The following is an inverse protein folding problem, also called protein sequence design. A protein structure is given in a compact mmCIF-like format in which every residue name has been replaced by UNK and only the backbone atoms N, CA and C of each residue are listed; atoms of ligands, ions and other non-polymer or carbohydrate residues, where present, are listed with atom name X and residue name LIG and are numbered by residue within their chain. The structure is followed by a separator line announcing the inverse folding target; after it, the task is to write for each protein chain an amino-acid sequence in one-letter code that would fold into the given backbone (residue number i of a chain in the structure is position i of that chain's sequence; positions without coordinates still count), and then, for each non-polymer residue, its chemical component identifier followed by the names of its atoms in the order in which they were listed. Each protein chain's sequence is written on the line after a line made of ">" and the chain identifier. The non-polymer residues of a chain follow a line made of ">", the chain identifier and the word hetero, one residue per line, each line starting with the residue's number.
data_IF_361561761855
#
_entry.id   IF_361561761855
#
_cell.length_a   1.000
_cell.length_b   1.000
_cell.length_c   1.000
_cell.angle_alpha   90.00
_cell.angle_beta   90.00
_cell.angle_gamma   90.00
#
_symmetry.space_group_name_H-M   'P 1'
#
loop_
_entity.id
_entity.type
_entity.pdbx_description
1 polymer ?
#
# COMPACT_ATOMS: atom_id res chain seq x y z
N UNK A 1 43.86 -0.68 28.63
CA UNK A 1 43.08 -0.42 29.19
C UNK A 1 41.92 0.00 28.03
N UNK A 2 41.50 -1.32 27.41
CA UNK A 2 41.06 -1.21 26.06
C UNK A 2 39.47 -1.07 26.44
N UNK A 3 38.71 -0.48 25.69
CA UNK A 3 37.37 0.22 25.82
C UNK A 3 36.48 -0.49 24.82
N UNK A 4 36.33 -1.83 24.33
CA UNK A 4 35.89 -1.88 23.00
C UNK A 4 34.77 -1.38 23.32
N UNK A 5 34.56 -0.85 21.96
CA UNK A 5 33.26 0.32 21.54
C UNK A 5 31.98 -0.82 20.55
N UNK A 6 30.98 -1.51 21.49
CA UNK A 6 30.16 -2.31 20.86
C UNK A 6 28.99 -1.56 19.54
N UNK A 7 29.81 -1.19 18.61
CA UNK A 7 28.77 -0.67 17.62
C UNK A 7 27.36 -0.77 17.49
N UNK A 8 26.54 -0.17 18.19
CA UNK A 8 25.35 -1.18 18.07
C UNK A 8 24.74 -0.97 16.46
N UNK A 9 24.62 -2.30 15.97
CA UNK A 9 24.09 -2.55 14.75
C UNK A 9 22.32 -1.72 14.51
N UNK A 10 23.20 -1.20 13.19
CA UNK A 10 21.41 0.01 12.89
C UNK A 10 20.47 -1.32 12.69
N UNK A 11 18.99 -0.55 13.49
CA UNK A 11 17.90 -1.44 13.56
C UNK A 11 17.58 -1.79 12.66
N UNK A 12 18.05 -1.42 11.39
CA UNK A 12 17.63 -1.76 9.57
C UNK A 12 18.28 -3.24 9.54
N UNK A 13 18.60 -3.90 10.17
CA UNK A 13 19.72 -5.12 9.85
C UNK A 13 18.74 -6.71 11.15
N UNK A 14 17.52 -5.91 12.16
CA UNK A 14 16.68 -7.14 12.66
C UNK A 14 16.49 -8.02 11.80
N UNK A 15 16.64 -9.36 12.06
CA UNK A 15 16.41 -10.44 11.26
C UNK A 15 14.40 -10.63 11.46
N UNK A 16 13.35 -10.32 10.72
CA UNK A 16 12.28 -10.24 10.29
C UNK A 16 11.59 -11.61 11.73
N UNK A 17 11.22 -11.47 12.45
CA UNK A 17 10.23 -12.39 13.85
C UNK A 17 9.16 -13.15 13.02
N UNK A 18 8.84 -13.08 11.54
CA UNK A 18 7.89 -13.28 11.43
C UNK A 18 7.10 -14.71 11.20
N UNK A 19 6.03 -15.12 11.79
CA UNK A 19 5.97 -16.92 11.65
C UNK A 19 4.42 -17.25 11.69
N UNK A 20 4.21 -18.09 11.55
CA UNK A 20 3.08 -18.95 10.86
C UNK A 20 2.03 -19.50 12.15
N UNK A 21 2.91 -19.59 13.15
CA UNK A 21 2.40 -19.99 14.54
C UNK A 21 3.22 -19.18 15.76
N UNK A 22 2.14 -19.13 16.63
CA UNK A 22 2.95 -18.41 18.10
C UNK A 22 4.46 -19.24 18.53
N UNK A 23 5.30 -18.80 18.62
CA UNK A 23 6.80 -20.05 19.22
C UNK A 23 7.30 -20.71 18.01
N UNK A 24 6.62 -20.64 16.41
CA UNK A 24 6.94 -21.62 15.54
C UNK A 24 8.18 -21.01 14.56
N UNK A 25 8.53 -21.46 13.74
CA UNK A 25 9.36 -21.38 12.67
C UNK A 25 9.03 -20.13 12.10
N UNK A 26 10.01 -19.38 12.09
CA UNK A 26 10.56 -17.76 11.29
C UNK A 26 9.85 -18.52 9.26
N UNK A 27 9.26 -17.56 8.91
CA UNK A 27 9.17 -17.87 7.81
C UNK A 27 9.75 -16.82 6.66
N UNK A 28 9.77 -16.62 5.37
CA UNK A 28 9.95 -16.02 4.41
C UNK A 28 8.67 -15.25 3.93
N UNK A 29 8.55 -13.48 4.18
CA UNK A 29 7.66 -12.96 4.03
C UNK A 29 7.44 -12.78 1.96
N UNK A 30 8.53 -12.73 1.64
CA UNK A 30 8.33 -12.01 0.55
C UNK A 30 7.58 -13.48 -0.45
N UNK A 31 8.80 -14.33 0.08
CA UNK A 31 8.29 -15.75 -0.67
C UNK A 31 6.77 -16.02 0.24
N UNK A 32 6.28 -16.19 0.85
CA UNK A 32 4.96 -16.39 1.00
C UNK A 32 3.67 -15.02 0.95
N UNK A 33 4.16 -13.76 0.45
CA UNK A 33 3.38 -13.01 -0.74
C UNK A 33 3.00 -13.34 -2.44
N UNK A 34 4.79 -13.82 -2.64
CA UNK A 34 4.89 -13.61 -4.04
C UNK A 34 4.33 -15.39 -4.76
N UNK A 35 4.15 -16.01 -4.16
CA UNK A 35 3.36 -17.02 -3.66
C UNK A 35 1.95 -17.93 -3.84
N UNK A 36 1.55 -16.70 -3.36
CA UNK A 36 0.27 -16.76 -3.30
C UNK A 36 -0.46 -16.54 -4.43
N UNK A 37 -1.61 -17.08 -5.48
CA UNK A 37 -2.50 -16.96 -6.24
C UNK A 37 -2.84 -15.88 -6.71
N UNK A 38 -3.04 -14.93 -7.39
CA UNK A 38 -3.63 -13.73 -7.66
C UNK A 38 -4.19 -13.41 -8.95
N UNK A 39 -5.58 -13.32 -9.11
CA UNK A 39 -5.92 -13.27 -10.73
C UNK A 39 -7.31 -12.99 -10.71
N UNK A 40 -8.08 -12.60 -11.34
CA UNK A 40 -9.41 -12.02 -12.17
C UNK A 40 -9.35 -12.72 -13.61
N UNK A 41 -10.16 -12.93 -14.25
CA UNK A 41 -10.60 -12.43 -15.50
C UNK A 41 -10.72 -11.40 -16.26
N UNK A 42 -11.24 -10.68 -15.35
CA UNK A 42 -12.28 -9.39 -16.13
C UNK A 42 -11.66 -8.72 -15.43
N UNK A 43 -10.70 -7.95 -14.28
CA UNK A 43 -9.91 -7.05 -13.93
C UNK A 43 -8.68 -7.46 -13.00
N UNK A 44 -7.86 -6.33 -12.73
CA UNK A 44 -6.98 -6.14 -11.77
C UNK A 44 -7.82 -7.24 -10.77
N UNK A 45 -6.71 -8.30 -9.73
CA UNK A 45 -7.06 -8.16 -8.38
C UNK A 45 -6.42 -6.82 -7.56
N UNK A 46 -7.34 -6.91 -6.75
CA UNK A 46 -7.02 -5.60 -5.90
C UNK A 46 -6.89 -5.81 -4.27
N UNK A 47 -5.59 -5.35 -3.67
CA UNK A 47 -5.44 -5.40 -2.51
C UNK A 47 -5.46 -4.13 -2.49
N UNK A 48 -6.01 -4.49 -0.75
CA UNK A 48 -5.83 -3.34 0.34
C UNK A 48 -4.55 -3.78 1.32
N UNK A 49 -3.87 -3.00 1.56
CA UNK A 49 -2.81 -2.93 2.68
C UNK A 49 -2.68 -1.77 3.62
N UNK A 50 -3.07 -1.97 5.04
CA UNK A 50 -3.10 -1.19 5.69
C UNK A 50 -2.86 -1.70 7.41
N UNK A 51 -2.30 -0.66 8.12
CA UNK A 51 -1.98 -0.95 9.83
C UNK A 51 -3.20 -0.60 10.48
N UNK A 52 -3.75 -0.95 11.12
CA UNK A 52 -4.09 -0.65 12.68
C UNK A 52 -3.98 -0.89 14.39
N UNK A 53 -4.53 -0.20 14.94
CA UNK A 53 -4.40 -0.69 16.27
C UNK A 53 -5.22 -1.44 16.80
N UNK A 54 -5.46 -2.74 17.85
CA UNK A 54 -6.24 -2.95 18.44
C UNK A 54 -7.85 -2.75 18.44
N UNK A 55 -7.40 -1.05 18.93
CA UNK A 55 -8.67 -0.46 19.27
C UNK A 55 -9.19 0.39 17.59
N UNK A 56 -8.54 -0.42 16.71
CA UNK A 56 -9.08 0.09 15.11
C UNK A 56 -9.04 1.49 14.96
N UNK A 57 -7.80 1.99 15.32
CA UNK A 57 -7.16 3.58 14.83
C UNK A 57 -6.44 3.37 13.71
N UNK A 58 -6.71 3.68 12.86
CA UNK A 58 -5.85 3.91 11.36
C UNK A 58 -4.38 5.04 11.66
N UNK A 59 -4.95 5.91 12.38
CA UNK A 59 -3.83 7.31 12.06
C UNK A 59 -3.62 7.73 13.37
N UNK A 60 -2.49 7.87 14.52
CA UNK A 60 -1.78 8.47 15.07
C UNK A 60 -1.14 9.43 14.74
N UNK A 61 -1.06 10.60 15.56
CA UNK A 61 -0.24 11.62 14.98
C UNK A 61 -0.25 12.34 13.58
N UNK A 62 -1.18 12.41 12.96
CA UNK A 62 -1.46 12.31 11.51
C UNK A 62 -1.26 11.76 10.40
N UNK A 63 -0.54 10.30 11.05
CA UNK A 63 0.11 9.55 10.32
C UNK A 63 0.02 8.24 10.72
N UNK A 64 0.38 6.95 9.83
CA UNK A 64 0.37 5.46 10.05
C UNK A 64 1.73 5.10 10.67
N UNK A 65 2.96 6.13 10.75
CA UNK A 65 4.15 5.72 11.02
C UNK A 65 4.05 5.62 12.32
N UNK A 66 3.26 5.82 13.45
CA UNK A 66 3.91 5.79 15.09
C UNK A 66 2.97 4.27 15.53
N UNK A 67 2.17 3.99 14.48
CA UNK A 67 1.73 2.28 14.63
C UNK A 67 2.52 1.41 14.18
N UNK A 68 3.24 1.16 13.36
CA UNK A 68 4.25 0.50 12.32
C UNK A 68 5.65 0.05 13.25
N UNK A 69 6.19 -1.24 13.14
CA UNK A 69 6.66 -1.86 13.66
C UNK A 69 8.00 -2.18 12.55
N UNK A 70 8.98 -2.95 12.99
CA UNK A 70 9.89 -3.49 12.07
C UNK A 70 9.61 -4.31 11.62
N UNK A 71 8.52 -5.79 11.64
CA UNK A 71 8.17 -6.74 11.32
C UNK A 71 6.54 -5.86 10.39
N UNK A 72 6.35 -5.00 10.73
CA UNK A 72 5.23 -4.50 10.02
C UNK A 72 6.31 -3.98 8.50
N UNK A 73 7.35 -3.14 8.87
CA UNK A 73 7.62 -2.76 7.38
C UNK A 73 8.55 -3.90 6.83
N UNK A 74 8.65 -4.97 6.81
CA UNK A 74 8.90 -5.98 6.74
C UNK A 74 7.97 -6.30 5.60
N UNK A 75 6.88 -6.54 6.26
CA UNK A 75 5.77 -7.60 5.49
C UNK A 75 5.05 -6.37 4.24
N UNK A 76 5.01 -5.03 5.13
CA UNK A 76 4.72 -3.91 3.93
C UNK A 76 5.89 -3.93 2.70
N UNK A 77 7.23 -4.27 2.60
CA UNK A 77 8.00 -4.33 1.68
C UNK A 77 7.66 -5.56 0.62
N UNK A 78 7.30 -6.80 1.82
CA UNK A 78 7.08 -7.87 0.68
C UNK A 78 5.68 -7.50 0.01
N UNK A 79 4.56 -7.14 0.33
CA UNK A 79 3.31 -7.21 -0.18
C UNK A 79 3.40 -5.91 -1.46
N UNK A 80 4.14 -5.20 -0.90
CA UNK A 80 4.69 -4.21 -2.05
C UNK A 80 5.38 -4.79 -3.53
N UNK A 81 6.40 -6.38 -3.34
CA UNK A 81 6.87 -6.49 -4.46
C UNK A 81 5.76 -7.14 -5.05
N UNK A 82 4.66 -7.07 -4.65
CA UNK A 82 3.29 -8.28 -5.57
C UNK A 82 2.87 -7.78 -6.77
N UNK A 83 2.31 -6.28 -6.52
CA UNK A 83 1.97 -5.55 -7.67
C UNK A 83 2.05 -5.12 -9.03
N UNK A 84 1.55 -5.09 -10.04
CA UNK A 84 2.05 -4.46 -10.96
C UNK A 84 1.85 -3.00 -11.08
N UNK A 85 0.92 -2.25 -10.47
CA UNK A 85 0.39 -0.58 -9.65
C UNK A 85 0.22 -1.05 -8.36
N UNK A 86 0.99 0.08 -7.51
CA UNK A 86 0.80 1.14 -6.47
C UNK A 86 -0.28 2.21 -6.86
N UNK A 87 -1.67 1.60 -6.13
CA UNK A 87 -2.25 3.22 -6.13
C UNK A 87 -3.06 3.93 -4.69
N UNK A 88 -2.17 5.06 -4.77
CA UNK A 88 -2.66 5.92 -3.21
C UNK A 88 -3.30 7.35 -3.73
N UNK A 89 -3.82 7.74 -3.09
CA UNK A 89 -4.94 9.03 -3.24
C UNK A 89 -3.52 9.83 -2.55
N UNK A 90 -4.01 11.48 -3.21
CA UNK A 90 -2.97 12.67 -3.02
C UNK A 90 -2.69 12.82 -1.52
N UNK A 91 -3.81 12.94 -1.08
CA UNK A 91 -3.80 13.18 0.40
C UNK A 91 -3.12 12.28 1.09
N UNK A 92 -3.01 10.92 1.01
CA UNK A 92 -1.86 9.71 1.85
C UNK A 92 -0.49 10.73 1.12
N UNK A 93 -0.88 10.71 0.14
CA UNK A 93 1.34 11.29 -0.87
C UNK A 93 1.48 12.41 0.07
N UNK A 94 0.85 13.60 0.23
CA UNK A 94 0.89 14.59 1.36
C UNK A 94 1.54 14.15 2.63
N UNK A 95 0.27 13.55 3.36
CA UNK A 95 0.42 12.99 4.64
C UNK A 95 1.78 12.45 5.41
N UNK A 96 1.83 11.67 4.47
CA UNK A 96 3.08 10.70 4.38
C UNK A 96 4.46 11.02 4.15
N UNK A 97 3.64 12.15 2.92
CA UNK A 97 5.51 12.80 2.28
C UNK A 97 6.29 11.33 1.52
N UNK A 98 5.78 11.12 0.40
CA UNK A 98 5.38 10.08 0.00
C UNK A 98 7.04 10.03 -1.07
N UNK A 99 7.64 8.97 -1.18
CA UNK A 99 8.51 9.04 -2.18
C UNK A 99 8.57 8.12 -3.43
N UNK A 100 9.60 8.26 -4.35
CA UNK A 100 9.13 7.24 -5.66
C UNK A 100 9.24 5.79 -4.85
N UNK A 101 8.52 4.95 -5.50
CA UNK A 101 8.98 3.33 -5.09
C UNK A 101 10.32 2.46 -5.20
N UNK A 102 11.10 2.12 -4.17
CA UNK A 102 11.87 1.49 -3.97
C UNK A 102 12.21 0.13 -3.35
N UNK A 103 12.36 -0.48 -3.84
CA UNK A 103 12.77 -2.39 -3.68
C UNK A 103 14.03 -2.67 -3.22
N UNK A 104 14.14 -3.13 -2.30
CA UNK A 104 15.71 -3.58 -2.36
C UNK A 104 15.62 -5.04 -3.41
N UNK A 105 17.28 -5.41 -3.52
CA UNK A 105 17.97 -6.00 -4.63
C UNK A 105 16.96 -7.87 -4.34
N UNK A 106 16.42 -8.10 -3.55
CA UNK A 106 15.94 -9.51 -3.43
C UNK A 106 14.54 -9.29 -3.76
N UNK A 107 13.76 -8.42 -3.43
CA UNK A 107 12.31 -7.86 -3.83
C UNK A 107 12.33 -7.78 -5.51
N UNK A 108 13.42 -6.93 -6.07
CA UNK A 108 13.57 -6.88 -7.67
C UNK A 108 13.93 -7.72 -8.20
N UNK A 109 15.13 -8.85 -8.08
CA UNK A 109 14.96 -9.72 -8.55
C UNK A 109 13.87 -10.92 -8.59
N UNK A 110 13.12 -10.82 -7.49
CA UNK A 110 11.99 -12.35 -7.07
C UNK A 110 10.62 -11.42 -7.96
N UNK A 111 10.85 -10.01 -8.21
CA UNK A 111 9.83 -9.68 -9.48
C UNK A 111 10.19 -10.14 -10.44
N UNK A 112 11.09 -9.42 -11.02
CA UNK A 112 11.95 -10.46 -12.43
C UNK A 112 11.95 -11.76 -12.53
N UNK A 113 11.62 -12.51 -12.13
CA UNK A 113 11.76 -13.87 -12.00
C UNK A 113 10.48 -14.37 -12.38
N UNK A 114 9.63 -13.58 -11.44
CA UNK A 114 8.22 -13.72 -11.61
C UNK A 114 7.12 -12.78 -12.71
N UNK A 115 8.11 -12.31 -13.76
CA UNK A 115 7.83 -11.50 -15.66
C UNK A 115 7.23 -10.33 -14.86
N UNK A 116 7.54 -9.48 -13.94
CA UNK A 116 7.27 -8.03 -13.59
C UNK A 116 8.55 -7.33 -13.81
N UNK A 117 8.17 -6.17 -13.73
CA UNK A 117 9.05 -4.84 -13.88
C UNK A 117 9.99 -5.15 -12.43
N UNK A 118 11.28 -4.28 -12.82
CA UNK A 118 11.80 -4.21 -11.31
C UNK A 118 11.35 -3.88 -10.03
N UNK A 119 10.26 -2.72 -10.09
CA UNK A 119 9.73 -2.10 -9.35
C UNK A 119 7.97 -1.96 -9.86
N UNK A 120 7.37 -2.22 -9.23
CA UNK A 120 5.85 -1.59 -9.42
C UNK A 120 5.62 0.35 -9.92
N UNK A 121 4.73 -0.29 -10.71
CA UNK A 121 5.05 1.49 -11.00
C UNK A 121 3.55 2.36 -10.26
N UNK A 122 4.08 3.37 -9.90
CA UNK A 122 3.00 3.92 -8.69
C UNK A 122 2.08 4.99 -9.57
N UNK A 123 0.67 5.33 -9.35
CA UNK A 123 -0.15 5.67 -9.56
C UNK A 123 -0.56 6.75 -8.61
N UNK A 124 -1.33 7.97 -8.44
CA UNK A 124 -1.57 8.86 -7.79
C UNK A 124 -3.05 9.42 -8.07
N UNK A 125 -3.89 9.24 -7.32
CA UNK A 125 -5.47 9.39 -7.37
C UNK A 125 -5.99 11.06 -7.45
N UNK A 126 -6.29 11.54 -8.08
CA UNK A 126 -6.53 13.38 -7.26
C UNK A 126 -7.49 13.67 -8.43
N UNK A 127 -8.98 14.65 -7.27
CA UNK A 127 -9.64 15.56 -7.93
C UNK A 127 -9.02 16.52 -8.42
N UNK A 128 -8.14 16.97 -7.70
CA UNK A 128 -8.06 18.59 -7.39
C UNK A 128 -6.59 18.98 -8.05
N UNK A 129 -5.94 17.72 -7.82
CA UNK A 129 -4.66 17.85 -8.30
C UNK A 129 -3.78 18.63 -7.09
N UNK A 130 -4.29 18.83 -6.05
CA UNK A 130 -3.45 19.72 -5.12
C UNK A 130 -2.40 18.49 -4.60
N UNK A 131 -1.13 19.04 -5.69
CA UNK A 131 0.25 18.04 -4.89
C UNK A 131 1.30 19.30 -5.38
N UNK A 132 2.07 19.50 -4.94
CA UNK A 132 3.25 19.69 -5.14
C UNK A 132 4.32 19.68 -5.72
N UNK A 133 4.61 20.06 -6.82
CA UNK A 133 5.43 19.42 -8.47
C UNK A 133 6.90 18.89 -7.74
N UNK A 134 7.14 19.80 -6.67
CA UNK A 134 8.66 19.47 -6.24
C UNK A 134 8.39 18.17 -4.69
N UNK A 135 7.61 18.29 -4.91
CA UNK A 135 7.34 16.78 -3.87
C UNK A 135 8.20 15.51 -4.01
N UNK A 136 8.07 14.84 -3.08
CA UNK A 136 9.28 14.17 -3.08
C UNK A 136 9.41 12.69 -3.87
N UNK A 137 7.96 12.60 -4.39
CA UNK A 137 7.33 11.52 -4.87
C UNK A 137 7.38 11.41 -6.36
N UNK A 138 7.81 12.80 -6.60
CA UNK A 138 8.22 12.88 -8.43
C UNK A 138 10.23 12.99 -8.17
N UNK A 139 10.73 12.40 -7.10
CA UNK A 139 12.08 12.95 -6.90
C UNK A 139 12.97 11.42 -8.04
N UNK A 140 12.63 10.58 -8.92
CA UNK A 140 13.06 9.68 -9.54
C UNK A 140 12.44 10.57 -11.51
N UNK A 141 13.49 11.07 -11.97
CA UNK A 141 12.80 11.26 -13.26
C UNK A 141 12.79 9.88 -13.95
N UNK A 142 13.79 9.18 -14.26
CA UNK A 142 13.68 7.87 -14.81
C UNK A 142 11.97 6.61 -14.80
N UNK A 143 11.22 7.42 -13.63
CA UNK A 143 10.08 6.26 -13.01
C UNK A 143 9.31 7.54 -12.90
N UNK A 144 8.50 8.02 -13.84
CA UNK A 144 7.50 8.83 -13.56
C UNK A 144 6.57 8.38 -13.04
N UNK A 145 5.46 9.21 -12.40
CA UNK A 145 4.50 8.50 -11.42
C UNK A 145 2.91 9.31 -12.43
N UNK A 146 2.30 8.46 -12.90
CA UNK A 146 0.72 8.43 -13.13
C UNK A 146 0.32 9.00 -12.37
N UNK A 147 -0.35 10.59 -12.61
CA UNK A 147 -1.53 11.05 -11.83
C UNK A 147 -2.51 11.07 -12.53
N UNK A 148 -3.62 9.78 -12.00
CA UNK A 148 -5.09 9.93 -12.65
C UNK A 148 -6.10 11.28 -12.19
N UNK A 149 -6.91 11.95 -12.88
CA UNK A 149 -7.44 12.95 -12.51
C UNK A 149 -9.05 12.92 -13.64
N UNK A 150 -9.86 13.46 -12.53
CA UNK A 150 -11.03 13.85 -13.81
C UNK A 150 -11.02 15.00 -14.41
N UNK A 151 -11.95 14.96 -15.54
CA UNK A 151 -12.43 16.18 -16.38
C UNK A 151 -11.71 17.93 -15.59
N UNK A 152 -12.99 17.66 -14.76
CA UNK A 152 -13.13 18.88 -13.71
C UNK A 152 -11.99 19.50 -13.23
N UNK A 153 -10.64 18.88 -13.38
CA UNK A 153 -9.14 19.35 -12.51
C UNK A 153 -8.54 20.63 -13.24
N UNK A 154 -8.38 21.45 -12.84
CA UNK A 154 -7.58 22.66 -12.74
C UNK A 154 -6.47 22.52 -14.27
N UNK A 155 -6.45 23.49 -14.75
CA UNK A 155 -5.88 23.60 -16.11
C UNK A 155 -4.51 24.06 -15.51
N UNK A 156 -4.22 24.87 -14.95
CA UNK A 156 -2.98 25.34 -14.23
C UNK A 156 -2.29 24.25 -13.34
N UNK A 157 -2.81 23.66 -12.72
CA UNK A 157 -2.44 22.54 -11.75
C UNK A 157 -2.03 21.17 -12.77
N UNK A 158 -2.64 21.02 -13.78
CA UNK A 158 -2.19 20.10 -14.76
C UNK A 158 -1.02 20.20 -15.52
N UNK A 159 -0.97 20.73 -16.08
CA UNK A 159 -0.09 21.91 -16.71
C UNK A 159 1.21 21.63 -15.56
N UNK A 160 1.57 22.24 -14.63
CA UNK A 160 2.75 21.86 -13.29
C UNK A 160 2.98 20.81 -13.43
N UNK A 161 1.90 20.20 -13.32
CA UNK A 161 2.27 18.64 -12.98
C UNK A 161 2.89 17.63 -14.06
N UNK A 162 2.57 18.01 -14.97
CA UNK A 162 2.50 17.04 -16.63
C UNK A 162 4.14 17.37 -16.98
N UNK A 163 4.89 18.52 -16.01
CA UNK A 163 6.09 18.53 -16.02
C UNK A 163 6.95 17.18 -15.20
N UNK A 164 6.56 17.03 -13.96
CA UNK A 164 7.16 16.08 -13.33
C UNK A 164 6.05 14.73 -13.53
N UNK A 165 5.38 14.58 -13.92
CA UNK A 165 4.50 13.31 -13.74
C UNK A 165 3.55 12.98 -15.31
N UNK A 166 3.24 11.89 -15.63
CA UNK A 166 2.40 11.66 -16.72
C UNK A 166 0.43 11.47 -16.04
N UNK A 167 0.38 13.02 -15.88
CA UNK A 167 -0.89 13.28 -16.00
C UNK A 167 -2.19 12.64 -16.88
N UNK A 168 -3.27 12.22 -16.43
CA UNK A 168 -4.06 11.17 -17.55
C UNK A 168 -5.51 11.66 -17.15
N UNK A 169 -6.11 12.23 -17.48
CA UNK A 169 -7.94 12.62 -17.61
C UNK A 169 -8.52 11.52 -17.57
N UNK A 170 -8.97 11.39 -16.74
CA UNK A 170 -10.68 10.28 -17.50
C UNK A 170 -12.00 10.95 -16.90
N UNK A 171 -12.81 9.98 -17.40
CA UNK A 171 -14.03 10.48 -17.17
C UNK A 171 -14.72 10.91 -15.80
N UNK A 172 -14.33 10.08 -14.64
CA UNK A 172 -14.96 10.20 -14.10
C UNK A 172 -13.32 9.21 -13.12
N UNK A 173 -13.06 9.28 -11.73
CA UNK A 173 -12.02 8.75 -10.85
C UNK A 173 -12.88 7.61 -9.96
N UNK A 174 -13.83 6.94 -10.49
CA UNK A 174 -14.89 6.12 -9.74
C UNK A 174 -13.75 5.00 -9.68
N UNK A 175 -13.69 3.79 -8.75
CA UNK A 175 -13.14 2.32 -8.52
C UNK A 175 -13.27 1.79 -10.08
N UNK A 176 -14.70 1.85 -10.91
CA UNK A 176 -14.36 1.18 -11.68
C UNK A 176 -13.88 1.67 -13.23
N UNK A 177 -13.58 3.08 -13.12
CA UNK A 177 -12.73 3.92 -14.17
C UNK A 177 -10.96 3.90 -14.21
N UNK A 178 -10.58 3.63 -12.14
CA UNK A 178 -9.45 3.23 -12.44
C UNK A 178 -8.80 1.77 -12.64
N UNK A 179 -9.81 0.81 -12.27
CA UNK A 179 -9.65 -0.33 -13.14
C UNK A 179 -9.99 -0.53 -14.62
N UNK A 180 -10.53 -0.07 -15.22
CA UNK A 180 -10.69 -0.20 -16.29
C UNK A 180 -9.03 0.82 -17.02
N UNK A 181 -8.47 1.58 -16.42
CA UNK A 181 -7.08 2.91 -17.33
C UNK A 181 -5.94 1.33 -16.83
N UNK A 182 -6.19 0.86 -15.73
CA UNK A 182 -5.07 -0.38 -15.25
C UNK A 182 -5.06 -1.88 -15.43
N UNK A 183 -6.56 -2.03 -16.87
CA UNK A 183 -6.84 -3.15 -17.08
C UNK A 183 -5.88 -4.20 -17.59
N UNK A 184 -4.18 -3.97 -18.04
CA UNK A 184 -3.62 -4.66 -18.14
C UNK A 184 -2.75 -5.60 -17.07
N UNK A 185 -2.73 -4.79 -15.65
CA UNK A 185 -2.14 -5.11 -14.70
C UNK A 185 -2.71 -6.42 -14.13
N UNK A 186 -2.30 -7.41 -13.59
CA UNK A 186 -3.03 -8.21 -12.90
C UNK A 186 -3.37 -8.38 -11.63
N UNK A 187 -2.12 -7.29 -10.86
CA UNK A 187 -2.75 -6.57 -9.54
C UNK A 187 -2.28 -5.52 -9.18
N UNK A 188 -3.43 -4.73 -8.65
CA UNK A 188 -3.02 -3.61 -8.25
C UNK A 188 -3.28 -4.19 -6.53
N UNK A 189 -2.20 -2.74 -5.92
CA UNK A 189 -2.15 -2.25 -4.63
C UNK A 189 -2.67 -1.40 -3.84
N UNK A 190 -3.94 -1.12 -3.53
CA UNK A 190 -4.28 -0.06 -2.79
C UNK A 190 -3.62 0.61 -1.46
N UNK A 191 -2.59 1.47 -1.14
CA UNK A 191 -2.63 2.06 0.28
C UNK A 191 -3.04 3.11 0.56
N UNK A 192 -4.41 3.37 0.10
CA UNK A 192 -5.19 4.05 0.82
C UNK A 192 -5.12 5.54 0.09
N UNK A 193 -5.56 7.10 0.95
CA UNK A 193 -5.87 6.89 2.12
C UNK A 193 -7.19 6.37 2.08
N UNK A 194 -8.09 6.29 3.10
CA UNK A 194 -9.07 6.17 3.82
C UNK A 194 -10.64 6.10 3.04
N UNK A 195 -10.29 7.06 2.70
CA UNK A 195 -11.55 7.68 0.95
C UNK A 195 -10.89 6.69 -0.01
N UNK A 196 -10.01 6.88 -0.75
CA UNK A 196 -9.66 6.24 -1.37
C UNK A 196 -10.38 4.63 -1.32
N UNK A 197 -10.22 4.13 -0.65
CA UNK A 197 -9.97 2.94 -0.05
C UNK A 197 -11.65 2.83 0.24
N UNK A 198 -12.06 3.75 1.08
CA UNK A 198 -13.26 3.70 0.98
C UNK A 198 -14.34 3.46 -0.17
N UNK A 199 -14.21 3.88 -1.20
CA UNK A 199 -14.73 3.96 -2.72
C UNK A 199 -14.58 2.65 -3.27
N UNK A 200 -13.98 1.97 -3.45
CA UNK A 200 -13.24 0.47 -3.47
C UNK A 200 -13.67 -0.28 -2.92
N UNK A 201 -14.26 -0.63 -1.53
CA UNK A 201 -14.87 -1.09 -0.70
C UNK A 201 -16.56 -0.78 -0.94
N UNK A 202 -16.76 0.09 -1.11
CA UNK A 202 -18.44 0.59 -1.52
C UNK A 202 -18.64 0.19 -3.07
N UNK A 203 -17.96 0.50 -3.90
CA UNK A 203 -18.07 -0.41 -5.53
C UNK A 203 -17.75 -2.03 -5.80
N UNK A 204 -17.49 -2.61 -4.32
CA UNK A 204 -17.33 -3.81 -4.29
C UNK A 204 -16.04 -4.73 -5.10
N UNK A 205 -15.06 -3.75 -5.70
CA UNK A 205 -14.02 -3.47 -6.19
C UNK A 205 -12.32 -4.42 -5.24
N UNK A 206 -12.79 -5.30 -4.05
CA UNK A 206 -11.72 -5.34 -3.16
C UNK A 206 -11.80 -6.88 -3.10
N UNK A 207 -10.65 -7.22 -3.43
CA UNK A 207 -9.99 -8.67 -4.01
C UNK A 207 -9.47 -9.46 -2.37
N UNK A 208 -8.44 -8.66 -1.65
CA UNK A 208 -7.90 -9.17 -0.70
C UNK A 208 -7.62 -8.08 0.36
N UNK A 209 -7.75 -8.57 1.63
CA UNK A 209 -7.27 -7.22 2.37
C UNK A 209 -6.21 -7.78 3.28
N UNK A 210 -4.78 -7.46 3.12
CA UNK A 210 -3.62 -7.54 4.07
C UNK A 210 -3.83 -6.67 5.34
N UNK A 211 -4.16 -7.26 6.45
CA UNK A 211 -4.51 -5.96 7.31
C UNK A 211 -2.89 -6.45 8.60
N UNK A 212 -2.17 -5.20 8.89
CA UNK A 212 -1.18 -5.32 10.37
C UNK A 212 -2.39 -4.70 11.41
N UNK A 213 -2.40 -5.48 12.72
CA UNK A 213 -2.67 -5.58 13.86
C UNK A 213 -1.43 -4.90 14.64
N UNK A 214 -1.51 -4.06 14.89
CA UNK A 214 -0.56 -3.32 15.86
C UNK A 214 -0.75 -3.42 17.48
N UNK A 215 -0.31 -3.50 18.15
CA UNK A 215 -0.56 -4.04 19.69
C UNK A 215 -0.61 -2.74 20.37
N UNK A 216 -1.47 -1.91 20.06
CA UNK A 216 -1.59 -0.47 20.59
C UNK A 216 -2.94 -0.29 20.98
N UNK A 217 -3.03 0.56 21.93
CA UNK A 217 -4.27 1.01 22.19
C UNK A 217 -4.55 2.71 22.32
N UNK A 218 -4.92 2.87 21.68
CA UNK A 218 -4.77 4.62 21.29
C UNK A 218 -6.21 5.66 21.97
N UNK A 219 -7.59 4.82 22.31
CA UNK A 219 -8.70 5.72 22.48
C UNK A 219 -9.17 6.79 21.47
N UNK A 220 -9.74 7.71 22.64
CA UNK A 220 -10.16 8.45 21.09
C UNK A 220 -10.93 8.94 19.79
N UNK A 221 -10.79 10.02 19.22
CA UNK A 221 -11.48 9.84 17.38
C UNK A 221 -10.30 9.38 16.69
N UNK A 222 -10.64 8.19 16.08
CA UNK A 222 -9.43 8.07 14.73
C UNK A 222 -10.27 7.51 13.71
N UNK A 223 -9.40 7.98 12.47
CA UNK A 223 -10.56 7.47 11.27
C UNK A 223 -10.18 6.17 10.92
N UNK A 224 -11.62 5.60 10.53
CA UNK A 224 -11.56 4.70 9.88
C UNK A 224 -10.34 3.85 8.91
N UNK A 225 -10.30 3.35 8.53
CA UNK A 225 -9.59 2.08 7.21
C UNK A 225 -10.39 2.36 6.06
N UNK A 226 -11.72 2.44 6.07
CA UNK A 226 -12.40 2.71 5.25
C UNK A 226 -13.22 3.59 5.44
N UNK A 227 -13.28 5.26 4.86
CA UNK A 227 -14.35 6.50 4.81
C UNK A 227 -15.13 6.94 3.53
N UNK A 228 -16.22 6.58 3.59
CA UNK A 228 -17.27 7.02 2.47
C UNK A 228 -18.22 6.59 2.64
N UNK A 229 -18.98 6.21 1.19
CA UNK A 229 -19.94 5.41 1.19
C UNK A 229 -20.00 4.12 1.89
N UNK A 230 -21.27 3.87 2.28
CA UNK A 230 -21.80 2.00 2.20
C UNK A 230 -21.68 1.36 1.52
N UNK A 231 -20.70 -0.02 1.73
CA UNK A 231 -21.04 -0.85 0.83
C UNK A 231 -22.27 -1.30 1.55
N UNK A 232 -23.36 -1.63 0.22
CA UNK A 232 -24.93 -1.93 0.39
C UNK A 232 -24.65 -3.30 -0.52
N UNK A 233 -24.31 -4.79 -0.60
CA UNK A 233 -24.58 -5.24 0.76
C UNK A 233 -22.82 -4.67 1.41
N UNK A 234 -22.67 -4.72 2.91
CA UNK A 234 -21.03 -5.24 3.15
C UNK A 234 -20.43 -6.60 2.55
N UNK A 235 -19.25 -6.07 2.22
CA UNK A 235 -18.48 -7.26 1.60
C UNK A 235 -18.15 -8.37 2.66
N UNK A 236 -18.50 -9.49 2.28
CA UNK A 236 -17.82 -10.58 3.00
C UNK A 236 -16.38 -10.73 2.49
N UNK A 237 -15.86 -11.15 3.52
CA UNK A 237 -14.23 -11.56 3.47
C UNK A 237 -13.79 -12.69 4.50
N UNK A 238 -12.92 -13.82 3.67
CA UNK A 238 -12.53 -14.74 4.60
C UNK A 238 -11.15 -14.78 4.86
N UNK A 239 -11.15 -14.93 6.07
CA UNK A 239 -9.58 -15.17 6.27
C UNK A 239 -9.37 -16.36 5.80
N UNK A 240 -7.68 -16.17 5.22
CA UNK A 240 -7.33 -16.70 4.37
C UNK A 240 -5.74 -17.27 5.26
N UNK A 241 -4.75 -15.98 6.13
CA UNK A 241 -3.94 -16.62 6.56
C UNK A 241 -3.82 -15.42 7.72
N UNK A 242 -2.98 -16.11 8.56
CA UNK A 242 -3.00 -15.50 9.76
C UNK A 242 -1.32 -15.61 10.25
N UNK A 243 -0.30 -14.62 10.19
CA UNK A 243 0.72 -14.50 10.74
C UNK A 243 1.15 -13.80 11.80
N UNK A 244 2.31 -13.98 12.22
CA UNK A 244 2.87 -13.47 13.58
C UNK A 244 3.84 -13.05 13.67
N UNK A 245 3.95 -11.61 13.68
CA UNK A 245 5.73 -10.74 14.24
C UNK A 245 5.95 -11.08 15.64
N UNK A 246 6.55 -10.19 16.07
CA UNK A 246 6.88 -10.47 17.14
C UNK A 246 6.10 -9.42 18.54
N UNK A 247 5.70 -8.40 17.63
CA UNK A 247 4.69 -7.77 18.39
C UNK A 247 3.21 -7.55 17.82
N UNK A 248 3.31 -7.56 16.25
CA UNK A 248 2.16 -7.42 15.21
C UNK A 248 0.75 -8.56 14.54
N UNK A 249 0.26 -8.61 14.57
CA UNK A 249 -0.13 -9.90 14.03
C UNK A 249 -0.86 -9.18 12.05
N UNK A 250 -0.49 -9.85 11.40
CA UNK A 250 -0.27 -9.99 10.26
C UNK A 250 -1.76 -10.99 9.73
N UNK A 251 -2.71 -10.01 9.37
CA UNK A 251 -3.90 -11.09 8.75
C UNK A 251 -4.25 -10.74 7.28
N UNK A 252 -4.36 -12.06 6.24
CA UNK A 252 -4.68 -11.63 5.19
C UNK A 252 -5.89 -12.21 4.92
N UNK A 253 -7.26 -11.58 4.71
CA UNK A 253 -8.53 -11.49 4.10
C UNK A 253 -8.81 -11.83 2.70
N UNK A 254 -9.57 -12.57 2.22
CA UNK A 254 -9.43 -12.84 0.50
C UNK A 254 -11.38 -12.59 0.57
N UNK A 255 -11.39 -12.08 -0.80
CA UNK A 255 -13.30 -12.70 -1.13
C UNK A 255 -13.60 -13.79 -1.70
N UNK A 256 -14.54 -14.79 -0.99
CA UNK A 256 -15.13 -15.65 -1.16
C UNK A 256 -15.07 -16.11 -2.72
#
# INVERSE_FOLDING_TARGET
>A
MDAGGGGAVPARYRRSMIRETPGGEQIDPLEAQMSYPRGRPDRPWVIGNFVTTIDGAAVVDGGSTAINDDDDMTMFGAIRAVPDFILVGAETVRAENYRPIDLDERRRRARLEAGLEEVPHLVVVTRSLDLDPKARVFGDPKRRVTILTGESAPAERFAALSEVADVVRLDATTPGDLLHYLRMARVVLCEGGPGTWGQFVAAGHVDEMALTVSPMLVSGVSVRLAHGPAADPPLEMRLDRTLYGDRSLFLRYVRP
#
